data_IF_546901200506
#
_entry.id   IF_546901200506
#
_cell.length_a   1.000
_cell.length_b   1.000
_cell.length_c   1.000
_cell.angle_alpha   90.00
_cell.angle_beta   90.00
_cell.angle_gamma   90.00
#
_symmetry.space_group_name_H-M   'P 1'
#
loop_
_entity.id
_entity.type
_entity.pdbx_description
1 polymer ?
#
# COMPACT_ATOMS: atom_id res chain seq x y z
N UNK A 1 -18.41 -12.84 -2.94
CA UNK A 1 -17.94 -12.35 -3.98
C UNK A 1 -16.65 -11.60 -3.41
N UNK A 2 -15.43 -11.44 -3.31
CA UNK A 2 -14.31 -11.12 -2.89
C UNK A 2 -13.32 -10.02 -4.19
N UNK A 3 -13.39 -8.40 -3.79
CA UNK A 3 -12.94 -7.74 -4.28
C UNK A 3 -10.98 -8.17 -4.48
N UNK A 4 -10.54 -8.94 -3.84
CA UNK A 4 -8.98 -8.70 -4.02
C UNK A 4 -8.61 -9.89 -4.88
N UNK A 5 -9.67 -10.71 -5.62
CA UNK A 5 -9.43 -12.12 -6.01
C UNK A 5 -9.15 -12.46 -7.24
N UNK A 6 -8.19 -12.37 -8.47
CA UNK A 6 -7.90 -12.45 -9.76
C UNK A 6 -9.11 -11.66 -10.38
N UNK A 7 -9.42 -12.65 -11.52
CA UNK A 7 -10.53 -12.94 -12.51
C UNK A 7 -11.81 -12.41 -11.80
N UNK A 8 -12.16 -12.93 -10.84
CA UNK A 8 -13.70 -12.79 -9.92
C UNK A 8 -13.50 -11.58 -9.25
N UNK A 9 -12.33 -11.04 -8.82
CA UNK A 9 -12.51 -9.92 -8.21
C UNK A 9 -12.42 -8.40 -8.86
N UNK A 10 -11.83 -9.03 -10.52
CA UNK A 10 -12.32 -7.40 -11.21
C UNK A 10 -13.66 -7.24 -11.80
N UNK A 11 -14.91 -7.95 -11.52
CA UNK A 11 -15.91 -7.87 -11.63
C UNK A 11 -16.66 -6.82 -10.21
N UNK A 12 -15.48 -6.71 -9.13
CA UNK A 12 -16.09 -6.30 -7.99
C UNK A 12 -15.86 -4.51 -8.46
N UNK A 13 -16.83 -2.97 -7.49
CA UNK A 13 -16.29 -1.97 -7.64
C UNK A 13 -14.97 -1.92 -6.72
N UNK A 14 -13.85 -1.23 -7.52
CA UNK A 14 -12.96 -0.57 -7.37
C UNK A 14 -12.80 0.28 -5.64
N UNK A 15 -11.74 -0.17 -4.56
CA UNK A 15 -11.97 0.66 -3.68
C UNK A 15 -11.44 2.07 -4.08
N UNK A 16 -12.01 3.15 -3.81
CA UNK A 16 -11.48 4.37 -4.05
C UNK A 16 -12.04 5.28 -3.04
N UNK A 17 -11.34 6.85 -3.62
CA UNK A 17 -11.55 8.37 -2.95
C UNK A 17 -11.64 8.16 -0.91
N UNK A 18 -10.90 7.38 -0.79
CA UNK A 18 -9.85 6.88 1.03
C UNK A 18 -9.15 8.51 1.24
N UNK A 19 -9.52 8.92 2.36
CA UNK A 19 -8.70 10.05 3.01
C UNK A 19 -8.14 9.46 4.25
N UNK A 20 -7.15 9.65 4.74
CA UNK A 20 -6.37 9.56 6.06
C UNK A 20 -6.22 10.56 6.37
N UNK A 21 -6.36 10.89 7.41
CA UNK A 21 -5.48 12.58 7.98
C UNK A 21 -5.87 12.82 9.64
N UNK A 22 -5.10 13.50 10.12
CA UNK A 22 -4.84 14.09 11.27
C UNK A 22 -4.48 12.83 12.62
N UNK A 23 -4.20 11.38 11.97
CA UNK A 23 -3.94 9.89 12.98
C UNK A 23 -2.87 10.30 13.41
N UNK A 24 -2.73 9.27 14.37
CA UNK A 24 -1.45 8.63 15.04
C UNK A 24 -0.89 7.14 14.83
N UNK A 25 -0.20 6.29 14.15
CA UNK A 25 0.19 5.24 13.66
C UNK A 25 1.31 4.91 14.56
N UNK A 26 0.63 3.67 15.27
CA UNK A 26 1.60 3.25 16.45
C UNK A 26 2.01 1.79 16.13
N UNK A 27 3.24 1.23 16.72
CA UNK A 27 3.77 -0.18 16.53
C UNK A 27 2.46 -1.08 15.01
N UNK A 28 2.98 -0.59 14.01
CA UNK A 28 1.99 -1.14 12.94
C UNK A 28 3.19 -2.07 12.59
N UNK A 29 2.30 -2.41 11.16
CA UNK A 29 3.48 -3.60 10.16
C UNK A 29 3.68 -2.18 8.82
N UNK A 30 2.39 -1.78 8.59
CA UNK A 30 2.38 -0.89 7.56
C UNK A 30 1.46 0.34 8.00
N UNK A 31 1.35 1.96 8.34
CA UNK A 31 0.79 2.77 8.71
C UNK A 31 -0.51 2.75 7.74
N UNK A 32 0.02 2.42 6.04
CA UNK A 32 -0.53 2.93 5.07
C UNK A 32 -0.99 1.89 4.37
N UNK A 33 -1.28 0.62 4.14
CA UNK A 33 -1.01 -0.53 3.49
C UNK A 33 -2.08 -0.70 2.68
N UNK A 34 -2.01 -0.33 1.33
CA UNK A 34 -2.55 -0.74 -0.22
C UNK A 34 -2.86 -2.04 -0.87
N UNK A 35 -3.38 -2.92 -0.71
CA UNK A 35 -3.50 -4.41 -0.81
C UNK A 35 -3.16 -5.42 0.29
N UNK A 36 -2.77 -6.52 -0.17
CA UNK A 36 -2.44 -7.23 -1.34
C UNK A 36 -3.64 -7.68 -2.67
N UNK A 37 -4.87 -7.47 -2.63
CA UNK A 37 -5.81 -8.21 -3.05
C UNK A 37 -6.00 -6.43 -3.73
N UNK A 38 -5.80 -6.41 -5.04
CA UNK A 38 -5.62 -5.51 -6.20
C UNK A 38 -6.73 -5.20 -7.34
N UNK A 39 -7.43 -6.36 -7.33
CA UNK A 39 -7.55 -7.33 -8.34
C UNK A 39 -9.22 -6.55 -9.07
N UNK A 40 -9.82 -5.57 -8.27
CA UNK A 40 -11.01 -4.92 -8.37
C UNK A 40 -10.49 -3.40 -8.73
N UNK A 41 -9.13 -3.50 -8.67
CA UNK A 41 -8.46 -1.29 -8.37
C UNK A 41 -8.50 -0.74 -7.05
N UNK A 42 -7.72 -0.30 -7.07
CA UNK A 42 -7.60 0.66 -5.57
C UNK A 42 -7.02 2.02 -6.53
N UNK A 43 -7.35 3.64 -5.85
CA UNK A 43 -7.06 4.71 -6.08
C UNK A 43 -7.94 5.96 -5.45
N UNK A 44 -7.10 6.78 -5.70
CA UNK A 44 -7.47 8.35 -4.69
C UNK A 44 -7.83 8.24 -3.71
N UNK A 45 -6.39 7.40 -3.03
CA UNK A 45 -6.02 7.62 -1.90
C UNK A 45 -5.12 8.54 -1.45
N UNK A 46 -5.62 9.61 -0.52
CA UNK A 46 -4.82 10.45 0.23
C UNK A 46 -4.46 10.55 1.64
N UNK A 47 -3.29 10.10 2.28
CA UNK A 47 -2.59 9.97 3.69
C UNK A 47 -2.08 11.69 3.63
N UNK A 48 -2.64 12.69 4.37
CA UNK A 48 -2.12 13.71 5.04
C UNK A 48 -1.90 13.92 6.09
N UNK A 49 -1.19 14.84 6.90
CA UNK A 49 -0.98 15.47 7.87
C UNK A 49 -1.21 14.80 9.15
N UNK A 50 -0.46 13.32 9.22
CA UNK A 50 -0.90 11.94 9.75
C UNK A 50 1.44 12.03 10.73
N UNK A 51 1.20 11.53 12.04
CA UNK A 51 2.38 11.15 12.59
C UNK A 51 2.16 9.55 12.40
N UNK A 52 3.25 8.96 11.92
CA UNK A 52 3.47 7.13 11.41
C UNK A 52 4.91 6.79 12.25
N UNK A 53 4.95 6.32 13.67
CA UNK A 53 5.71 5.28 14.17
C UNK A 53 5.35 3.52 14.18
N UNK A 54 5.56 3.56 12.92
CA UNK A 54 5.62 2.32 11.98
C UNK A 54 6.86 1.60 12.28
N UNK A 55 6.75 -0.14 12.90
CA UNK A 55 7.86 -0.45 13.08
C UNK A 55 8.43 -1.00 11.22
N UNK A 56 7.74 -0.90 10.27
CA UNK A 56 8.24 -2.14 9.12
C UNK A 56 7.85 -1.06 7.86
N UNK A 57 7.13 -0.15 7.87
CA UNK A 57 6.79 1.04 6.64
C UNK A 57 5.45 1.70 6.61
N UNK A 58 5.57 2.67 5.94
CA UNK A 58 4.53 3.99 6.07
C UNK A 58 3.80 3.50 5.11
N UNK A 59 3.93 3.33 4.10
CA UNK A 59 3.69 3.72 2.66
C UNK A 59 3.61 2.05 2.16
N UNK A 60 2.97 0.78 1.99
CA UNK A 60 3.12 -0.35 1.43
C UNK A 60 1.97 -0.67 0.36
N UNK A 61 2.60 -0.23 -0.76
CA UNK A 61 1.33 -0.93 -2.24
C UNK A 61 2.44 -2.38 -2.14
N UNK A 62 1.53 -3.17 -2.28
CA UNK A 62 1.84 -5.02 -2.22
C UNK A 62 0.84 -5.62 -3.24
N UNK A 63 1.27 -6.25 -4.02
CA UNK A 63 0.28 -7.42 -4.54
C UNK A 63 1.21 -8.55 -5.21
N UNK A 64 0.78 -9.96 -5.81
CA UNK A 64 1.43 -11.05 -6.39
C UNK A 64 1.39 -10.82 -8.15
N UNK A 65 1.83 -11.30 -8.65
CA UNK A 65 2.14 -11.32 -10.32
C UNK A 65 0.70 -11.98 -10.78
N UNK A 66 -0.33 -12.30 -10.49
CA UNK A 66 -1.41 -12.82 -10.88
C UNK A 66 -2.82 -12.65 -10.50
N UNK A 67 -3.04 -11.22 -9.18
CA UNK A 67 -3.61 -10.78 -8.87
C UNK A 67 -4.36 -9.89 -9.80
N UNK A 68 -3.88 -9.40 -11.05
CA UNK A 68 -3.99 -8.10 -11.22
C UNK A 68 -4.69 -6.54 -11.18
N UNK A 69 -5.27 -6.33 -11.87
CA UNK A 69 -5.51 -4.87 -11.48
C UNK A 69 -4.89 -3.48 -11.49
N UNK A 70 -5.38 -2.14 -10.97
CA UNK A 70 -4.69 -0.97 -11.12
C UNK A 70 -4.87 -0.30 -9.65
N UNK A 71 -3.51 -0.20 -9.53
CA UNK A 71 -3.15 0.74 -8.19
C UNK A 71 -2.88 1.99 -8.71
N UNK A 72 -3.65 3.46 -8.57
CA UNK A 72 -3.12 4.87 -8.57
C UNK A 72 -3.46 5.38 -7.79
N UNK A 73 -3.22 6.65 -8.58
CA UNK A 73 -3.49 8.17 -7.81
C UNK A 73 -2.88 7.77 -6.15
N UNK A 74 -2.27 7.63 -5.65
CA UNK A 74 -1.76 7.03 -3.95
C UNK A 74 -1.08 8.48 -3.23
N UNK A 75 -1.72 9.27 -2.71
CA UNK A 75 -0.88 10.36 -1.91
C UNK A 75 -0.50 10.05 -0.70
N UNK A 76 0.64 10.03 -0.15
CA UNK A 76 1.33 9.97 1.13
C UNK A 76 1.68 11.62 1.07
N UNK A 77 1.20 12.76 1.76
CA UNK A 77 2.25 14.29 1.91
C UNK A 77 1.98 14.48 3.32
N UNK A 78 2.92 15.70 4.04
CA UNK A 78 3.06 16.47 5.24
C UNK A 78 2.97 15.87 5.95
N UNK A 79 3.41 14.70 6.06
CA UNK A 79 3.35 13.85 7.29
C UNK A 79 5.01 13.81 8.00
N UNK A 80 4.90 12.84 8.89
CA UNK A 80 5.97 13.03 9.74
C UNK A 80 6.10 11.27 10.45
N UNK A 81 7.15 10.59 9.88
CA UNK A 81 7.56 9.11 10.06
C UNK A 81 8.71 8.93 10.58
N UNK A 82 8.71 7.94 12.01
CA UNK A 82 9.77 7.32 12.35
C UNK A 82 10.04 5.85 12.87
N UNK A 83 10.99 5.65 13.54
CA UNK A 83 11.07 4.14 13.72
C UNK A 83 11.15 2.93 13.16
N UNK A 84 11.45 2.92 11.41
CA UNK A 84 10.63 2.41 10.87
C UNK A 84 12.25 1.12 10.41
N UNK A 85 12.50 0.25 11.55
CA UNK A 85 13.51 -0.41 11.65
C UNK A 85 13.17 -2.01 11.84
N UNK A 86 12.05 -2.49 11.35
CA UNK A 86 11.69 -3.93 11.37
C UNK A 86 11.60 -4.65 9.43
N UNK A 87 11.64 -5.62 9.81
CA UNK A 87 11.28 -6.21 7.58
C UNK A 87 11.80 -5.67 7.24
N UNK A 88 11.88 -4.71 6.03
CA UNK A 88 12.85 -4.47 4.95
C UNK A 88 13.60 -3.12 5.43
N UNK A 89 13.00 -2.13 6.86
CA UNK A 89 13.55 -0.91 7.14
C UNK A 89 13.20 0.31 6.42
N UNK A 90 12.25 -0.24 5.28
CA UNK A 90 12.03 0.32 3.91
C UNK A 90 10.83 1.41 4.19
N UNK A 91 10.55 2.83 4.17
CA UNK A 91 9.71 3.69 5.14
C UNK A 91 8.55 3.71 3.54
N UNK A 92 9.07 3.39 2.05
CA UNK A 92 8.10 3.21 1.45
C UNK A 92 8.00 2.16 0.55
N UNK A 93 7.71 0.92 0.07
CA UNK A 93 7.46 -0.28 -0.54
C UNK A 93 6.31 -0.28 -1.86
N UNK A 94 7.02 -0.96 -2.78
CA UNK A 94 6.26 -0.90 -3.79
C UNK A 94 6.47 -2.58 -4.28
N UNK A 95 5.42 -3.44 -4.59
CA UNK A 95 6.17 -5.00 -4.94
C UNK A 95 4.80 -5.60 -5.76
N UNK A 96 5.10 -6.29 -6.74
CA UNK A 96 4.18 -7.11 -7.41
C UNK A 96 4.54 -8.81 -6.94
N UNK A 97 5.58 -8.69 -6.26
CA UNK A 97 6.00 -10.65 -6.33
C UNK A 97 5.50 -10.72 -4.33
N UNK A 98 4.60 -9.84 -3.68
CA UNK A 98 3.90 -10.67 -2.24
C UNK A 98 3.51 -11.79 -3.03
N UNK A 99 4.17 -12.79 -2.12
CA UNK A 99 3.46 -13.89 -1.62
C UNK A 99 1.83 -14.36 -1.66
N UNK A 100 1.65 -14.91 -2.90
CA UNK A 100 0.44 -15.56 -3.01
C UNK A 100 -0.46 -16.75 -2.16
N UNK A 101 -0.81 -16.97 -1.06
CA UNK A 101 -0.94 -18.05 -0.44
C UNK A 101 -2.54 -18.96 -1.16
N UNK A 102 -2.84 -18.80 -2.21
CA UNK A 102 -3.95 -19.36 -2.85
C UNK A 102 -3.93 -19.07 -4.34
N UNK A 103 -4.00 -20.31 -4.82
CA UNK A 103 -3.90 -20.91 -5.82
C UNK A 103 -3.86 -20.41 -7.20
N UNK A 104 -4.25 -20.71 -8.25
CA UNK A 104 -3.85 -20.30 -9.32
C UNK A 104 -4.28 -18.53 -10.12
N UNK A 105 -3.82 -17.19 -9.38
CA UNK A 105 -4.07 -16.37 -9.90
C UNK A 105 -3.71 -16.09 -11.59
N UNK A 106 -5.22 -15.54 -12.50
CA UNK A 106 -4.93 -15.27 -13.20
C UNK A 106 -5.55 -14.07 -14.46
N UNK A 107 -5.14 -13.26 -13.39
CA UNK A 107 -4.87 -11.44 -14.06
C UNK A 107 -4.29 -10.96 -14.72
N UNK A 108 -3.15 -11.16 -14.50
CA UNK A 108 -2.00 -10.68 -14.84
C UNK A 108 -1.33 -10.54 -13.92
N UNK A 109 -0.16 -9.45 -14.58
CA UNK A 109 0.46 -8.21 -12.97
C UNK A 109 0.02 -7.39 -12.62
N UNK A 110 -0.41 -7.16 -11.41
CA UNK A 110 -0.88 -6.13 -10.84
C UNK A 110 0.00 -4.53 -11.41
N UNK A 111 -0.95 -3.48 -11.55
CA UNK A 111 0.13 -2.28 -11.89
C UNK A 111 -0.06 -1.31 -11.43
N UNK A 112 1.12 -0.58 -10.75
CA UNK A 112 1.33 0.46 -9.81
C UNK A 112 1.57 1.73 -10.53
N UNK A 113 1.06 2.44 -10.54
CA UNK A 113 1.10 3.82 -10.86
C UNK A 113 0.91 5.42 -10.06
N UNK A 114 1.41 6.46 -10.76
CA UNK A 114 0.99 7.58 -9.82
C UNK A 114 0.54 7.72 -8.07
N UNK A 115 1.76 6.95 -8.04
CA UNK A 115 2.33 6.92 -6.15
C UNK A 115 3.20 8.09 -6.25
N UNK A 116 2.74 9.07 -4.72
CA UNK A 116 3.25 10.49 -4.74
C UNK A 116 3.75 10.47 -3.32
N UNK A 117 4.87 10.59 -2.74
CA UNK A 117 5.41 11.11 -1.25
C UNK A 117 5.84 12.25 -1.48
N UNK A 118 4.94 12.96 -0.97
CA UNK A 118 5.93 14.77 -1.02
C UNK A 118 5.80 15.20 0.51
N UNK A 119 6.49 16.01 0.94
CA UNK A 119 6.68 17.18 1.91
C UNK A 119 6.46 16.10 3.21
N UNK A 120 6.80 14.98 3.63
CA UNK A 120 7.31 14.22 4.78
C UNK A 120 8.81 13.97 4.99
N UNK A 121 8.71 13.54 6.57
CA UNK A 121 9.95 13.53 7.12
C UNK A 121 9.92 12.16 7.45
N UNK A 122 11.44 11.58 7.28
CA UNK A 122 11.23 10.03 7.81
C UNK A 122 12.80 10.49 9.53
N UNK A 123 12.27 9.91 10.34
CA UNK A 123 13.77 9.65 11.48
C UNK A 123 13.50 8.69 12.12
N UNK A 124 14.82 7.49 11.41
CA UNK A 124 15.14 6.28 11.80
C UNK A 124 14.66 5.90 10.74
N UNK A 125 15.73 4.70 9.79
CA UNK A 125 15.03 3.79 9.24
C UNK A 125 16.25 2.96 8.88
N UNK A 126 16.18 1.29 9.03
CA UNK A 126 16.91 0.28 8.72
C UNK A 126 17.20 -0.30 7.57
N UNK A 127 16.68 0.05 6.41
CA UNK A 127 16.35 -0.24 4.94
C UNK A 127 17.50 0.73 4.17
N UNK A 128 18.13 0.20 3.04
CA UNK A 128 18.74 0.45 2.73
C UNK A 128 18.97 1.57 1.92
#
# INVERSE_FOLDING_TARGET
MNAGYGVSGTRAGATRRVWVFDDYFGHDHSALAVGSGTAAGIGQVLAEDDVMVSRASALRCKSSAGTGGLVDDIVLRDSALADITEEQGEPFIVTSRYPSRRGTIDAGAPVFRDIVVERSAVLGSSGP
#
